data_IF_280641764765
#
_entry.id   IF_280641764765
#
_cell.length_a   1.000
_cell.length_b   1.000
_cell.length_c   1.000
_cell.angle_alpha   90.00
_cell.angle_beta   90.00
_cell.angle_gamma   90.00
#
_symmetry.space_group_name_H-M   'P 1'
#
loop_
_entity.id
_entity.type
_entity.pdbx_description
1 polymer ?
#
# COMPACT_ATOMS: atom_id res chain seq x y z
N UNK A 1 11.36 17.54 -14.86
CA UNK A 1 11.44 16.52 -14.39
C UNK A 1 9.76 15.90 -13.24
N UNK A 2 9.61 15.07 -13.34
CA UNK A 2 7.60 14.29 -13.31
C UNK A 2 7.93 14.38 -11.93
N UNK A 3 6.56 14.11 -11.06
CA UNK A 3 6.29 14.90 -9.84
C UNK A 3 6.98 13.04 -9.35
N UNK A 4 6.38 11.90 -9.91
CA UNK A 4 7.08 10.42 -9.82
C UNK A 4 8.14 10.73 -9.02
N UNK A 5 9.16 11.26 -9.89
CA UNK A 5 10.69 11.27 -9.87
C UNK A 5 11.54 11.61 -8.81
N UNK A 6 10.79 12.67 -8.62
CA UNK A 6 11.01 13.61 -7.64
C UNK A 6 10.70 13.17 -6.01
N UNK A 7 9.51 12.50 -6.18
CA UNK A 7 9.33 12.13 -4.96
C UNK A 7 9.85 10.38 -4.66
N UNK A 8 10.06 9.64 -5.64
CA UNK A 8 11.06 8.77 -5.61
C UNK A 8 12.03 9.34 -4.99
N UNK A 9 13.17 10.30 -5.24
CA UNK A 9 14.04 10.67 -5.18
C UNK A 9 14.37 11.51 -3.84
N UNK A 10 13.41 11.71 -2.78
CA UNK A 10 12.75 11.88 -1.50
C UNK A 10 13.14 10.78 -0.39
N UNK A 11 12.99 8.81 -1.29
CA UNK A 11 12.82 8.06 -0.02
C UNK A 11 13.83 6.84 -0.29
N UNK A 12 15.13 7.83 -0.83
CA UNK A 12 15.94 6.51 -0.92
C UNK A 12 17.14 6.09 -0.06
N UNK A 13 17.06 6.66 1.42
CA UNK A 13 16.99 6.31 2.63
C UNK A 13 16.19 5.59 3.10
N UNK A 14 15.03 5.33 2.87
CA UNK A 14 13.66 4.73 3.84
C UNK A 14 13.79 3.53 2.70
N UNK A 15 13.35 2.89 1.82
CA UNK A 15 13.03 2.26 0.44
C UNK A 15 13.97 0.97 0.76
N UNK A 16 15.11 1.21 1.47
CA UNK A 16 16.38 0.20 1.08
C UNK A 16 15.93 -0.60 2.84
N UNK A 17 15.37 -0.15 3.80
CA UNK A 17 14.87 -0.58 4.86
C UNK A 17 13.89 -1.59 5.18
N UNK A 18 12.84 -1.24 3.94
CA UNK A 18 11.78 -2.04 3.76
C UNK A 18 12.40 -3.72 3.07
N UNK A 19 13.45 -3.46 2.14
CA UNK A 19 13.85 -5.01 1.65
C UNK A 19 14.67 -5.49 3.02
N UNK A 20 15.32 -5.04 4.04
CA UNK A 20 16.42 -5.36 5.17
C UNK A 20 15.63 -6.05 6.35
N UNK A 21 14.04 -5.62 6.60
CA UNK A 21 12.89 -5.77 7.38
C UNK A 21 13.06 -7.20 7.44
N UNK A 22 13.11 -8.01 8.47
CA UNK A 22 13.10 -9.06 8.89
C UNK A 22 11.50 -9.39 8.88
N UNK A 23 10.54 -8.74 8.73
CA UNK A 23 9.48 -9.86 8.18
C UNK A 23 9.51 -10.00 6.39
N UNK A 24 9.93 -8.88 5.59
CA UNK A 24 10.40 -9.00 4.08
C UNK A 24 10.73 -10.28 4.47
N UNK A 25 12.49 -9.98 4.94
CA UNK A 25 13.11 -11.37 4.50
C UNK A 25 13.09 -12.84 4.90
N UNK A 26 12.35 -12.76 6.34
CA UNK A 26 11.95 -13.85 6.45
C UNK A 26 11.03 -15.08 5.70
N UNK A 27 9.66 -14.04 5.08
CA UNK A 27 9.13 -13.92 4.16
C UNK A 27 9.81 -14.55 3.20
N UNK A 28 10.53 -13.99 2.40
CA UNK A 28 11.59 -14.45 1.26
C UNK A 28 12.07 -15.77 1.50
N UNK A 29 12.56 -16.12 2.73
CA UNK A 29 13.14 -17.36 2.81
C UNK A 29 12.10 -18.50 3.27
N UNK A 30 10.75 -18.40 3.59
CA UNK A 30 10.04 -19.27 3.99
C UNK A 30 10.07 -19.42 5.29
N UNK A 31 10.91 -18.64 5.89
CA UNK A 31 10.74 -19.06 7.63
C UNK A 31 10.19 -17.74 8.68
N UNK A 32 9.21 -16.95 7.95
CA UNK A 32 8.66 -16.18 8.48
C UNK A 32 7.25 -16.53 9.61
N UNK A 33 7.08 -16.93 10.86
CA UNK A 33 6.25 -17.06 11.05
C UNK A 33 5.16 -17.04 11.15
N UNK A 34 3.77 -18.11 10.97
CA UNK A 34 2.57 -18.13 10.01
C UNK A 34 1.87 -17.30 10.77
N UNK A 35 2.06 -17.01 12.39
CA UNK A 35 1.35 -15.83 12.95
C UNK A 35 1.32 -14.73 12.78
N UNK A 36 2.60 -14.35 12.44
CA UNK A 36 3.07 -12.90 12.41
C UNK A 36 2.54 -12.52 10.93
N UNK A 37 2.13 -13.67 10.02
CA UNK A 37 2.00 -13.54 8.36
C UNK A 37 0.19 -13.15 8.68
N UNK A 38 -0.38 -13.89 9.53
CA UNK A 38 -1.90 -14.11 9.96
C UNK A 38 -2.50 -13.01 10.93
N UNK A 39 -1.48 -12.13 11.59
CA UNK A 39 -1.54 -10.77 12.01
C UNK A 39 -1.69 -9.68 11.23
N UNK A 40 -0.62 -9.75 10.18
CA UNK A 40 -0.64 -8.80 9.22
C UNK A 40 -1.69 -8.98 8.11
N UNK A 41 -1.92 -10.05 7.57
CA UNK A 41 -3.80 -10.00 7.12
C UNK A 41 -4.53 -9.43 7.64
N UNK A 42 -4.79 -9.85 8.97
CA UNK A 42 -5.97 -9.60 9.61
C UNK A 42 -5.62 -7.72 9.69
N UNK A 43 -4.33 -6.81 10.08
CA UNK A 43 -4.45 -5.32 10.09
C UNK A 43 -4.25 -5.12 8.94
N UNK A 44 -3.55 -5.57 7.74
CA UNK A 44 -3.68 -5.21 6.16
C UNK A 44 -5.60 -5.02 5.92
N UNK A 45 -6.28 -6.12 5.88
CA UNK A 45 -7.50 -5.77 5.95
C UNK A 45 -8.40 -5.01 6.28
N UNK A 46 -8.24 -4.93 7.72
CA UNK A 46 -8.94 -3.24 8.06
C UNK A 46 -8.24 -1.81 7.59
N UNK A 47 -6.84 -1.93 7.26
CA UNK A 47 -6.12 -0.81 6.46
C UNK A 47 -6.90 -0.48 4.77
N UNK A 48 -7.41 -1.73 4.40
CA UNK A 48 -7.78 -1.39 3.24
C UNK A 48 -9.23 -0.63 3.07
N UNK A 49 -10.02 -1.36 4.15
CA UNK A 49 -11.17 -0.44 4.80
C UNK A 49 -11.17 1.12 5.10
N UNK A 50 -10.59 1.37 5.67
CA UNK A 50 -9.89 2.73 5.15
C UNK A 50 -9.40 3.07 3.71
N UNK A 51 -8.54 2.45 3.70
CA UNK A 51 -8.09 2.88 2.19
C UNK A 51 -9.05 3.35 0.95
N UNK A 52 -10.48 2.06 0.82
CA UNK A 52 -11.14 2.73 -0.29
C UNK A 52 -12.24 3.81 0.43
N UNK A 53 -11.92 4.04 1.52
CA UNK A 53 -12.73 5.41 2.28
C UNK A 53 -11.99 6.71 1.19
N UNK A 54 -10.58 6.32 1.09
CA UNK A 54 -9.59 7.65 0.77
C UNK A 54 -10.30 7.88 -0.87
N UNK A 55 -10.39 6.97 -1.56
CA UNK A 55 -10.79 7.46 -2.69
C UNK A 55 -12.46 7.99 -2.91
N UNK A 56 -13.49 7.41 -2.08
CA UNK A 56 -14.84 8.01 -1.93
C UNK A 56 -14.59 9.53 -1.14
N UNK A 57 -13.45 10.11 -0.68
CA UNK A 57 -13.14 11.65 -0.13
C UNK A 57 -12.30 12.29 -1.35
N UNK A 58 -11.94 11.62 -2.12
CA UNK A 58 -11.31 12.44 -3.63
C UNK A 58 -12.32 12.63 -4.42
N UNK A 59 -13.15 11.57 -4.86
CA UNK A 59 -14.70 11.67 -5.48
C UNK A 59 -15.54 12.64 -5.19
N UNK A 60 -15.49 12.87 -4.11
CA UNK A 60 -16.10 14.36 -3.62
C UNK A 60 -15.25 15.48 -4.45
N UNK A 61 -14.17 15.42 -4.90
CA UNK A 61 -13.57 16.51 -5.09
C UNK A 61 -13.28 16.69 -6.41
N UNK A 62 -13.27 15.25 -6.95
CA UNK A 62 -13.23 15.38 -8.59
C UNK A 62 -13.80 16.35 -9.55
N UNK A 63 -12.98 17.31 -10.29
CA UNK A 63 -13.62 18.68 -11.36
C UNK A 63 -14.67 17.88 -12.35
N UNK A 64 -14.20 16.67 -12.92
CA UNK A 64 -15.18 16.28 -14.36
C UNK A 64 -15.18 14.67 -13.90
N UNK A 65 -15.77 13.91 -14.87
CA UNK A 65 -16.48 12.37 -14.99
C UNK A 65 -15.48 11.60 -15.42
N UNK A 66 -14.28 11.93 -15.72
CA UNK A 66 -12.97 11.55 -16.37
C UNK A 66 -12.27 10.93 -14.69
N UNK A 67 -12.20 12.34 -14.68
CA UNK A 67 -11.49 11.94 -12.76
C UNK A 67 -12.47 10.98 -11.98
N UNK A 68 -13.84 11.20 -11.78
CA UNK A 68 -14.52 10.08 -11.49
C UNK A 68 -15.27 8.96 -11.58
N UNK A 69 -14.77 8.56 -13.18
CA UNK A 69 -14.62 7.20 -13.10
C UNK A 69 -13.31 6.51 -12.93
N UNK A 70 -11.92 7.16 -12.93
CA UNK A 70 -10.91 6.49 -12.84
C UNK A 70 -11.25 6.19 -11.25
N UNK A 71 -11.25 7.32 -10.40
CA UNK A 71 -11.28 6.72 -8.32
C UNK A 71 -11.98 5.85 -8.38
N UNK A 72 -13.55 6.08 -9.21
CA UNK A 72 -14.40 4.79 -8.74
C UNK A 72 -13.68 3.37 -9.44
N UNK A 73 -13.04 3.21 -10.57
CA UNK A 73 -12.64 2.16 -11.32
C UNK A 73 -11.37 1.79 -9.92
N UNK A 74 -10.46 2.77 -9.56
CA UNK A 74 -9.67 2.26 -8.47
C UNK A 74 -10.14 1.58 -7.18
N UNK A 75 -11.06 2.38 -6.50
CA UNK A 75 -11.58 1.98 -5.38
C UNK A 75 -12.45 0.81 -5.66
N UNK A 76 -13.46 0.37 -7.38
CA UNK A 76 -13.74 -1.27 -7.47
C UNK A 76 -12.65 -2.28 -7.55
N UNK A 77 -11.89 -2.06 -7.85
CA UNK A 77 -10.81 -2.97 -8.08
C UNK A 77 -10.08 -2.80 -6.87
N UNK A 78 -9.56 -2.21 -6.18
CA UNK A 78 -9.49 -2.67 -4.88
C UNK A 78 -10.37 -3.55 -3.62
N UNK A 79 -11.55 -3.00 -3.84
CA UNK A 79 -12.80 -3.54 -3.38
C UNK A 79 -12.66 -5.19 -3.68
N UNK A 80 -12.82 -5.82 -4.94
CA UNK A 80 -12.60 -6.62 -6.13
C UNK A 80 -11.42 -7.60 -5.45
N UNK A 81 -10.33 -6.45 -5.13
CA UNK A 81 -9.00 -7.22 -5.14
C UNK A 81 -9.29 -7.98 -3.24
N UNK A 82 -9.94 -7.53 -2.79
CA UNK A 82 -10.01 -7.75 -1.19
C UNK A 82 -11.05 -9.20 -1.40
N UNK A 83 -11.75 -8.88 -1.82
CA UNK A 83 -12.44 -10.66 -1.88
C UNK A 83 -12.22 -11.43 -2.77
N UNK A 84 -11.44 -11.00 -3.29
CA UNK A 84 -10.86 -12.39 -4.81
C UNK A 84 -9.86 -12.52 -3.78
N UNK A 85 -8.47 -11.85 -3.23
CA UNK A 85 -7.63 -12.59 -3.23
C UNK A 85 -7.36 -12.35 -1.61
N UNK A 86 -7.50 -11.60 -0.77
CA UNK A 86 -7.54 -11.06 0.60
C UNK A 86 -8.34 -12.14 1.50
N UNK A 87 -9.43 -12.34 1.57
CA UNK A 87 -10.68 -13.13 2.11
C UNK A 87 -10.11 -14.30 1.72
N UNK A 88 -9.99 -15.02 0.38
CA UNK A 88 -9.46 -16.69 0.15
C UNK A 88 -7.90 -16.68 0.81
N UNK A 89 -7.36 -15.85 0.83
CA UNK A 89 -5.99 -16.26 1.41
C UNK A 89 -5.70 -16.47 3.04
N UNK A 90 -6.74 -15.06 3.82
CA UNK A 90 -7.19 -15.30 5.08
C UNK A 90 -7.82 -16.60 5.49
N UNK A 91 -8.52 -17.29 4.86
CA UNK A 91 -9.24 -18.52 5.16
C UNK A 91 -8.17 -19.48 4.92
N UNK A 92 -7.14 -19.44 3.89
CA UNK A 92 -6.22 -20.29 3.63
C UNK A 92 -5.86 -20.74 5.06
N UNK A 93 -5.32 -19.49 5.62
CA UNK A 93 -4.58 -18.77 6.67
C UNK A 93 -5.23 -19.61 8.32
N UNK A 94 -6.71 -19.92 7.67
CA UNK A 94 -7.30 -20.31 8.66
C UNK A 94 -7.81 -19.45 9.71
N UNK A 95 -8.42 -18.22 9.24
CA UNK A 95 -8.69 -17.09 9.88
C UNK A 95 -10.08 -17.20 9.47
N UNK A 96 -11.02 -17.28 10.63
CA UNK A 96 -12.02 -17.41 10.78
C UNK A 96 -13.39 -16.07 10.70
N UNK A 97 -14.37 -16.11 9.82
CA UNK A 97 -15.25 -14.66 10.27
C UNK A 97 -15.33 -14.14 11.31
N UNK A 98 -15.54 -15.15 12.98
CA UNK A 98 -15.16 -14.48 13.94
C UNK A 98 -14.34 -13.50 14.76
N UNK A 99 -13.03 -14.07 13.75
CA UNK A 99 -11.56 -13.70 14.24
C UNK A 99 -11.47 -12.07 13.35
N UNK A 100 -12.16 -11.92 12.27
CA UNK A 100 -12.22 -11.10 11.39
C UNK A 100 -13.01 -9.91 11.99
N UNK A 101 -14.36 -10.26 12.16
CA UNK A 101 -15.32 -9.26 13.17
C UNK A 101 -14.93 -8.69 14.74
N UNK A 102 -14.04 -9.49 15.37
CA UNK A 102 -13.75 -9.23 16.66
C UNK A 102 -11.96 -8.18 16.29
N UNK A 103 -11.58 -8.59 15.35
CA UNK A 103 -10.16 -8.19 15.16
C UNK A 103 -10.47 -6.33 15.01
N UNK A 104 -9.32 -5.67 15.78
CA UNK A 104 -9.05 -4.23 15.66
C UNK A 104 -7.86 -3.70 14.96
N UNK A 105 -7.76 -2.24 14.47
CA UNK A 105 -6.65 -1.87 14.04
C UNK A 105 -5.71 -1.28 15.06
N UNK A 106 -4.77 -1.77 15.09
CA UNK A 106 -3.70 -1.16 15.64
C UNK A 106 -3.49 0.12 15.61
N UNK A 107 -2.63 1.04 16.40
CA UNK A 107 -2.64 2.41 16.77
C UNK A 107 -1.67 2.65 15.44
N UNK A 108 -0.88 2.35 15.20
CA UNK A 108 0.29 2.34 14.17
C UNK A 108 -0.72 2.44 12.59
N UNK A 109 -1.79 1.07 12.57
CA UNK A 109 -2.53 0.81 11.17
C UNK A 109 -3.41 2.01 11.07
N UNK A 110 -4.00 2.34 11.95
CA UNK A 110 -5.12 3.64 12.33
C UNK A 110 -4.22 4.72 12.18
N UNK A 111 -3.08 5.29 12.26
CA UNK A 111 -2.63 6.40 12.29
C UNK A 111 -2.36 6.74 11.07
N UNK A 112 -1.91 5.71 10.09
CA UNK A 112 -1.59 5.79 8.70
C UNK A 112 -2.62 5.87 8.07
N UNK A 113 -3.95 5.19 8.65
CA UNK A 113 -4.81 5.35 7.55
C UNK A 113 -5.29 6.29 7.52
N UNK A 114 -5.88 7.27 9.03
CA UNK A 114 -6.08 8.56 9.07
C UNK A 114 -5.53 9.73 8.63
N UNK A 115 -4.21 9.24 8.52
CA UNK A 115 -3.34 10.33 8.15
C UNK A 115 -3.60 10.80 6.59
N UNK A 116 -3.82 9.73 5.78
CA UNK A 116 -3.75 9.65 4.03
C UNK A 116 -5.10 10.19 4.34
N UNK A 117 -6.55 9.63 5.13
CA UNK A 117 -7.95 10.25 4.88
C UNK A 117 -7.77 11.75 5.05
N UNK A 118 -7.04 12.10 6.42
CA UNK A 118 -7.14 13.91 6.17
C UNK A 118 -6.22 14.42 5.49
N UNK A 119 -5.05 13.58 4.62
CA UNK A 119 -4.68 14.61 3.47
C UNK A 119 -5.54 14.54 2.53
N UNK A 120 -6.45 13.60 2.32
CA UNK A 120 -7.39 13.34 0.94
C UNK A 120 -8.66 14.57 1.24
N UNK A 121 -8.44 14.86 2.57
CA UNK A 121 -10.16 15.52 2.79
C UNK A 121 -9.46 17.13 3.07
N UNK A 122 -8.20 17.22 3.12
CA UNK A 122 -7.70 18.79 3.21
C UNK A 122 -6.91 19.11 1.82
N UNK A 123 -6.63 18.50 1.06
CA UNK A 123 -6.22 18.10 -0.42
C UNK A 123 -7.30 18.52 -1.30
N UNK A 124 -6.53 18.18 -2.91
CA UNK A 124 -7.39 17.64 -3.84
C UNK A 124 -7.26 16.15 -4.28
N UNK A 125 -7.34 16.51 -5.64
CA UNK A 125 -7.68 14.28 -5.98
C UNK A 125 -5.68 14.46 -6.09
N UNK A 126 -5.03 14.81 -6.65
CA UNK A 126 -3.46 14.46 -6.53
C UNK A 126 -2.85 14.31 -5.35
N UNK A 127 -3.39 15.40 -3.94
CA UNK A 127 -3.15 15.01 -2.95
C UNK A 127 -3.01 13.77 -2.25
N UNK A 128 -4.53 13.22 -2.46
CA UNK A 128 -4.93 12.12 -2.20
C UNK A 128 -4.46 11.08 -2.82
N UNK A 129 -4.70 11.11 -3.70
CA UNK A 129 -3.82 9.95 -4.93
C UNK A 129 -1.96 10.02 -4.38
N UNK A 130 -1.04 10.91 -3.75
CA UNK A 130 -0.16 10.80 -4.03
C UNK A 130 0.18 10.03 -2.45
N UNK A 131 -0.73 10.46 -1.20
CA UNK A 131 -0.33 9.61 0.06
C UNK A 131 -1.40 8.14 -0.52
N UNK A 132 -2.28 8.00 -1.34
CA UNK A 132 -2.10 6.20 -1.62
C UNK A 132 -1.17 5.64 -2.39
N UNK A 133 -0.54 6.04 -3.24
CA UNK A 133 0.57 6.33 -3.97
C UNK A 133 1.65 5.04 -3.35
N UNK A 134 2.14 5.61 -2.03
CA UNK A 134 3.17 4.71 -1.49
C UNK A 134 2.84 3.28 -1.33
N UNK A 135 1.69 2.95 -1.01
CA UNK A 135 0.84 1.47 -0.58
C UNK A 135 1.52 0.91 -2.06
N UNK A 136 0.88 1.42 -2.80
CA UNK A 136 1.20 0.30 -3.93
C UNK A 136 2.18 0.11 -4.71
N UNK A 137 3.17 1.34 -4.40
CA UNK A 137 4.37 1.37 -5.18
C UNK A 137 5.58 0.89 -4.39
N UNK A 138 5.92 1.30 -3.16
CA UNK A 138 6.76 0.73 -1.95
C UNK A 138 6.66 -1.36 -1.83
N UNK A 139 5.02 -2.02 -2.55
CA UNK A 139 5.30 -3.14 -2.59
C UNK A 139 5.61 -4.09 -3.57
N UNK A 140 5.29 -3.36 -4.58
CA UNK A 140 5.68 -3.44 -6.17
C UNK A 140 7.53 -3.07 -6.01
N UNK A 141 7.86 -2.83 -5.42
CA UNK A 141 9.20 -2.16 -5.55
C UNK A 141 9.87 -3.85 -4.46
N UNK A 142 9.34 -3.69 -3.02
CA UNK A 142 9.50 -4.73 -1.91
C UNK A 142 9.63 -6.42 -2.81
N UNK A 143 8.59 -6.52 -3.79
CA UNK A 143 8.32 -7.60 -3.93
C UNK A 143 9.01 -8.06 -5.45
N UNK A 144 9.39 -6.95 -6.52
CA UNK A 144 10.20 -6.92 -7.51
C UNK A 144 11.83 -6.85 -7.06
N UNK A 145 12.59 -6.34 -5.98
CA UNK A 145 13.59 -6.90 -5.64
C UNK A 145 14.29 -7.98 -4.60
N UNK A 146 13.14 -8.36 -4.16
CA UNK A 146 12.93 -9.67 -3.32
C UNK A 146 12.86 -10.54 -4.42
N UNK A 147 12.36 -10.92 -5.52
CA UNK A 147 12.38 -11.98 -6.63
C UNK A 147 13.29 -11.76 -7.05
N UNK A 148 13.71 -10.63 -7.35
CA UNK A 148 15.29 -10.65 -8.15
C UNK A 148 16.49 -10.97 -6.98
N UNK A 149 16.45 -11.08 -5.97
CA UNK A 149 17.78 -11.44 -5.33
C UNK A 149 17.39 -12.87 -4.76
N UNK A 150 16.27 -13.37 -4.65
CA UNK A 150 15.17 -15.08 -4.17
C UNK A 150 14.18 -14.98 -5.03
N UNK A 151 14.72 -15.90 -6.35
CA UNK A 151 13.41 -16.42 -7.42
C UNK A 151 12.90 -17.25 -6.96
N UNK A 152 13.21 -18.01 -5.64
CA UNK A 152 12.19 -18.96 -5.44
C UNK A 152 11.35 -18.56 -4.30
N UNK A 153 11.06 -17.47 -4.02
CA UNK A 153 10.41 -16.42 -2.69
C UNK A 153 9.13 -16.85 -3.49
N UNK A 154 8.48 -16.69 -5.04
CA UNK A 154 7.47 -17.15 -5.50
C UNK A 154 7.00 -18.19 -5.57
N UNK A 155 7.84 -19.48 -5.20
CA UNK A 155 7.25 -21.03 -4.81
C UNK A 155 7.04 -21.29 -3.56
N UNK A 156 7.07 -20.33 -2.81
CA UNK A 156 6.60 -20.43 -1.33
C UNK A 156 5.34 -21.06 -0.89
N UNK A 157 5.30 -22.05 -0.32
CA UNK A 157 3.25 -22.53 -0.08
C UNK A 157 2.72 -21.60 0.42
N UNK A 158 3.65 -21.20 1.47
CA UNK A 158 2.99 -20.37 2.64
C UNK A 158 3.00 -18.87 1.86
N UNK A 159 3.62 -18.41 1.17
CA UNK A 159 3.97 -16.94 1.10
C UNK A 159 4.29 -16.35 -0.24
N UNK A 160 4.47 -17.63 -1.09
CA UNK A 160 4.80 -17.61 -2.94
C UNK A 160 3.98 -16.13 -3.57
N UNK A 161 2.43 -16.53 -3.57
CA UNK A 161 1.21 -16.15 -3.24
C UNK A 161 1.57 -14.57 -3.51
N UNK A 162 1.48 -14.43 -2.17
CA UNK A 162 1.89 -12.81 -1.81
C UNK A 162 3.09 -11.88 -2.85
N UNK A 163 4.18 -12.39 -3.27
CA UNK A 163 5.27 -11.86 -4.21
C UNK A 163 4.83 -11.99 -5.43
N UNK A 164 3.82 -13.23 -5.92
CA UNK A 164 3.53 -13.41 -7.11
C UNK A 164 2.41 -12.45 -7.63
N UNK A 165 1.96 -12.00 -6.90
CA UNK A 165 0.35 -10.75 -7.00
C UNK A 165 1.32 -9.68 -7.22
N UNK A 166 2.59 -9.04 -6.37
CA UNK A 166 2.60 -8.04 -7.10
C UNK A 166 3.64 -7.92 -7.42
N UNK A 167 4.62 -8.96 -8.23
CA UNK A 167 5.43 -8.82 -9.38
C UNK A 167 4.58 -9.21 -10.72
N UNK A 168 3.32 -9.24 -10.59
CA UNK A 168 2.51 -9.73 -11.83
C UNK A 168 2.44 -9.06 -12.55
N UNK A 169 2.25 -8.64 -14.50
CA UNK A 169 2.10 -7.89 -15.23
C UNK A 169 1.00 -6.94 -15.18
N UNK A 170 -0.30 -7.30 -14.24
CA UNK A 170 -1.37 -6.96 -13.87
C UNK A 170 -0.88 -5.55 -13.21
N UNK A 171 -0.29 -5.95 -11.99
CA UNK A 171 -0.36 -5.15 -10.79
C UNK A 171 0.88 -4.35 -11.19
N UNK A 172 1.61 -4.19 -11.82
CA UNK A 172 2.99 -3.20 -12.67
C UNK A 172 2.07 -2.44 -13.71
N UNK A 173 1.06 -3.31 -14.39
CA UNK A 173 0.47 -2.23 -15.13
C UNK A 173 -0.48 -1.33 -14.30
N UNK A 174 -1.30 -1.75 -13.51
CA UNK A 174 -2.37 -0.75 -12.34
C UNK A 174 -1.41 0.08 -11.73
N UNK A 175 -0.13 -0.30 -11.32
CA UNK A 175 0.26 1.04 -10.46
C UNK A 175 0.88 1.43 -11.26
N UNK A 176 1.96 1.21 -12.69
CA UNK A 176 1.94 2.50 -13.61
C UNK A 176 1.32 3.66 -14.18
N UNK A 177 0.04 2.87 -14.69
CA UNK A 177 -1.32 3.94 -14.47
C UNK A 177 -1.46 5.24 -13.20
N UNK A 178 -1.28 4.74 -12.03
CA UNK A 178 -1.07 5.49 -11.19
C UNK A 178 -0.46 6.09 -10.86
N UNK A 179 1.05 5.85 -11.31
CA UNK A 179 1.77 6.85 -11.65
C UNK A 179 1.60 7.60 -12.29
N UNK A 180 1.54 7.70 -13.92
CA UNK A 180 1.01 8.38 -14.73
C UNK A 180 0.18 9.26 -14.72
N UNK A 181 -1.02 9.11 -13.79
CA UNK A 181 -1.86 9.64 -13.59
C UNK A 181 -1.52 10.97 -12.71
N UNK A 182 -0.90 10.59 -11.55
CA UNK A 182 -0.06 11.51 -10.57
C UNK A 182 0.76 12.49 -11.52
N UNK A 183 1.54 12.26 -12.34
CA UNK A 183 2.41 12.97 -12.80
C UNK A 183 1.38 13.96 -13.94
N UNK A 184 0.58 13.31 -14.73
CA UNK A 184 -0.65 14.27 -15.81
C UNK A 184 -1.15 15.26 -14.86
N UNK A 185 -1.40 14.95 -13.41
CA UNK A 185 -2.34 15.71 -12.06
C UNK A 185 -1.27 16.95 -11.89
N UNK A 186 -0.09 16.61 -12.14
CA UNK A 186 1.18 17.40 -11.59
C UNK A 186 1.80 18.48 -12.43
N UNK A 187 1.29 18.47 -13.88
CA UNK A 187 2.82 19.45 -14.63
C UNK A 187 2.72 20.82 -14.30
N UNK A 188 1.29 21.23 -13.82
CA UNK A 188 1.21 22.68 -13.96
C UNK A 188 1.15 23.14 -12.09
N UNK A 189 1.73 22.34 -11.03
CA UNK A 189 2.00 22.82 -9.78
C UNK A 189 3.27 23.46 -9.74
N UNK A 190 3.07 24.42 -8.38
CA UNK A 190 4.03 25.05 -7.84
C UNK A 190 5.09 24.44 -7.23
N UNK A 191 6.38 25.02 -6.70
CA UNK A 191 7.37 24.61 -6.16
C UNK A 191 6.70 24.19 -4.41
N UNK A 192 5.74 24.86 -3.77
CA UNK A 192 5.05 24.72 -2.36
C UNK A 192 4.16 23.87 -2.59
N UNK A 193 3.42 23.69 -3.39
CA UNK A 193 2.84 22.27 -3.69
C UNK A 193 3.41 20.85 -3.74
N UNK A 194 4.77 21.20 -4.55
CA UNK A 194 5.57 20.14 -4.72
C UNK A 194 6.38 19.68 -3.52
N UNK A 195 6.54 19.78 -2.63
CA UNK A 195 7.49 20.44 -1.01
C UNK A 195 6.20 19.39 -0.33
N UNK A 196 4.92 20.36 -0.29
CA UNK A 196 3.77 19.86 0.14
C UNK A 196 3.74 17.95 0.17
N UNK A 197 3.75 17.82 -1.45
CA UNK A 197 3.55 16.38 -1.67
C UNK A 197 4.35 15.40 -1.97
N UNK A 198 5.32 16.09 -1.62
CA UNK A 198 6.88 15.29 -1.22
C UNK A 198 7.02 14.71 -0.14
N UNK A 199 6.69 15.59 1.12
CA UNK A 199 6.36 15.24 2.77
C UNK A 199 5.17 14.50 3.21
N UNK A 200 4.31 14.90 2.45
CA UNK A 200 3.26 13.65 2.34
C UNK A 200 3.64 12.46 2.39
N UNK A 201 4.22 12.24 0.26
CA UNK A 201 4.88 10.42 0.57
C UNK A 201 5.86 10.59 1.44
N UNK A 202 6.57 11.13 1.73
CA UNK A 202 7.70 10.31 2.82
C UNK A 202 7.21 10.02 4.33
N UNK A 203 6.35 11.05 4.46
CA UNK A 203 5.46 10.55 5.83
C UNK A 203 4.74 8.95 5.64
N UNK A 204 4.34 8.62 4.72
CA UNK A 204 3.17 7.52 4.41
C UNK A 204 4.85 6.68 4.40
N UNK A 205 5.61 7.00 3.87
CA UNK A 205 6.80 5.47 3.50
C UNK A 205 6.94 5.50 4.94
N UNK A 206 7.48 6.09 6.18
CA UNK A 206 7.82 6.22 7.46
C UNK A 206 6.26 5.50 8.03
N UNK A 207 5.24 5.70 7.72
CA UNK A 207 3.74 4.99 8.33
C UNK A 207 4.04 3.78 7.99
N UNK A 208 4.64 3.61 7.05
CA UNK A 208 4.98 1.80 6.08
C UNK A 208 5.87 1.05 7.08
N UNK A 209 6.78 1.87 7.01
CA UNK A 209 8.20 1.37 7.86
C UNK A 209 7.08 0.79 9.38
N UNK A 210 6.51 1.45 10.14
CA UNK A 210 6.07 1.25 10.96
C UNK A 210 5.08 0.46 11.01
N UNK A 211 4.73 0.09 9.74
CA UNK A 211 3.50 -0.62 9.90
C UNK A 211 4.11 -2.45 9.90
N UNK A 212 5.18 -2.84 9.27
CA UNK A 212 6.49 -3.80 8.87
C UNK A 212 6.63 -4.10 10.39
N UNK A 213 6.90 -3.24 10.97
CA UNK A 213 7.44 -2.99 12.51
C UNK A 213 6.14 -3.71 13.81
N UNK A 214 5.17 -3.12 13.19
CA UNK A 214 4.11 -3.44 14.02
C UNK A 214 3.92 -4.84 14.26
N UNK A 215 3.34 -5.61 12.57
CA UNK A 215 3.68 -6.72 12.19
C UNK A 215 4.08 -7.79 12.64
N UNK A 216 5.31 -7.15 12.61
CA UNK A 216 6.10 -8.32 13.10
C UNK A 216 6.72 -8.20 14.77
N UNK A 217 6.28 -7.35 15.13
CA UNK A 217 6.24 -7.59 16.49
C UNK A 217 4.43 -8.17 17.38
N UNK A 218 4.00 -7.94 16.10
CA UNK A 218 2.18 -8.68 16.58
C UNK A 218 1.55 -7.31 17.43
N UNK A 219 1.66 -6.59 17.28
CA UNK A 219 1.05 -5.62 18.11
C UNK A 219 1.49 -5.07 19.56
N UNK A 220 3.00 -6.19 20.16
CA UNK A 220 3.63 -6.04 21.38
C UNK A 220 4.28 -4.93 21.56
N UNK A 221 4.23 -3.74 20.79
CA UNK A 221 5.43 -2.57 20.78
C UNK A 221 4.79 -1.51 21.91
#
# INVERSE_FOLDING_TARGET
MKLSETLYAQVQDIWPGYLSHPFVTEMAHGTLPKEKFRYYMLQDYLYLQDYVKIFAAMIQKAEDFEQIRFLCGEMSATIDETFRTHLPYMKRLGIGEQEIACATAHIDSSAYSHYMICEAQAGDVLTGLVALLNCSWSYAYIAEKTVEAYPEAVNDESYGSWFAGYVSPEYKKTNQALIDRIDALAENIDEKKTRHLCEIFKKCCLFDLRFWDMVYAMGKC
#
